data_IF_597302683530
#
_entry.id   IF_597302683530
#
_cell.length_a   1.000
_cell.length_b   1.000
_cell.length_c   1.000
_cell.angle_alpha   90.00
_cell.angle_beta   90.00
_cell.angle_gamma   90.00
#
_symmetry.space_group_name_H-M   'P 1'
#
loop_
_entity.id
_entity.type
_entity.pdbx_description
1 polymer ?
#
# COMPACT_ATOMS: atom_id res chain seq x y z
N UNK A 1 21.04 17.40 26.40
CA UNK A 1 19.41 17.83 26.36
C UNK A 1 18.84 16.77 25.78
N UNK A 2 17.21 16.45 25.73
CA UNK A 2 16.90 15.92 24.58
C UNK A 2 16.53 16.44 23.88
N UNK A 3 16.54 16.25 22.34
CA UNK A 3 16.04 16.70 21.39
C UNK A 3 14.47 16.77 20.92
N UNK A 4 13.69 15.99 22.06
CA UNK A 4 12.13 16.16 22.40
C UNK A 4 11.46 17.31 23.18
N UNK A 5 10.36 17.77 22.90
CA UNK A 5 9.61 18.77 23.60
C UNK A 5 8.63 18.25 24.24
N UNK A 6 8.25 17.55 25.57
CA UNK A 6 7.52 17.02 26.46
C UNK A 6 6.26 18.20 26.38
N UNK A 7 6.41 18.92 26.75
CA UNK A 7 5.42 20.46 26.78
C UNK A 7 4.75 20.69 25.51
N UNK A 8 5.17 20.61 24.53
CA UNK A 8 4.20 20.09 22.86
C UNK A 8 3.56 18.98 23.00
N UNK A 9 3.97 18.27 23.22
CA UNK A 9 3.07 17.13 23.32
C UNK A 9 1.85 17.01 24.54
N UNK A 10 2.20 17.67 25.53
CA UNK A 10 1.13 18.28 26.59
C UNK A 10 -0.01 18.94 26.08
N UNK A 11 0.47 20.05 25.36
CA UNK A 11 -0.57 21.10 24.79
C UNK A 11 -1.20 20.71 23.83
N UNK A 12 -0.63 19.37 22.80
CA UNK A 12 -1.43 18.99 21.78
C UNK A 12 -2.37 17.90 22.59
N UNK A 13 -2.24 17.19 23.41
CA UNK A 13 -3.01 16.00 24.32
C UNK A 13 -4.05 16.79 24.83
N UNK A 14 -3.92 18.05 25.57
CA UNK A 14 -4.95 18.73 25.93
C UNK A 14 -6.21 19.25 24.83
N UNK A 15 -5.51 19.36 23.96
CA UNK A 15 -6.24 20.16 22.51
C UNK A 15 -7.06 18.83 22.04
N UNK A 16 -6.64 17.70 21.95
CA UNK A 16 -6.84 16.36 21.67
C UNK A 16 -8.05 16.25 22.78
N UNK A 17 -8.26 16.14 23.78
CA UNK A 17 -8.65 15.72 24.44
C UNK A 17 -10.47 16.52 25.11
N UNK A 18 -9.64 17.53 24.60
CA UNK A 18 -11.08 19.05 25.00
C UNK A 18 -12.08 18.79 23.93
N UNK A 19 -11.64 18.44 22.82
CA UNK A 19 -12.86 18.23 21.66
C UNK A 19 -13.04 16.91 21.58
N UNK A 20 -12.82 15.90 22.29
CA UNK A 20 -13.18 14.44 22.02
C UNK A 20 -14.09 14.06 22.79
N UNK A 21 -15.00 13.07 22.18
CA UNK A 21 -16.14 12.29 22.55
C UNK A 21 -15.73 11.79 23.90
N UNK A 22 -17.33 11.90 25.07
CA UNK A 22 -17.04 11.05 26.01
C UNK A 22 -16.20 9.92 26.12
N UNK A 23 -15.34 9.12 26.79
CA UNK A 23 -14.63 8.43 27.06
C UNK A 23 -13.95 7.83 26.00
N UNK A 24 -13.16 8.71 25.07
CA UNK A 24 -12.43 8.27 24.21
C UNK A 24 -10.94 8.80 24.75
N UNK A 25 -9.96 7.62 24.51
CA UNK A 25 -8.61 8.02 25.18
C UNK A 25 -7.45 7.50 23.92
N UNK A 26 -6.75 8.39 23.83
CA UNK A 26 -5.73 8.51 22.66
C UNK A 26 -5.12 6.89 22.57
N UNK A 27 -4.91 6.24 21.71
CA UNK A 27 -3.73 5.50 21.72
C UNK A 27 -2.22 6.00 21.42
N UNK A 28 -1.84 6.16 22.28
CA UNK A 28 -0.41 6.65 22.20
C UNK A 28 0.69 5.43 22.49
N UNK A 29 1.84 5.29 21.94
CA UNK A 29 2.66 3.91 22.04
C UNK A 29 4.29 4.98 21.81
N UNK A 30 5.38 4.08 22.08
CA UNK A 30 6.80 4.39 21.62
C UNK A 30 7.04 4.18 20.49
N UNK A 31 7.76 5.30 19.82
CA UNK A 31 8.37 4.92 18.91
C UNK A 31 9.82 4.91 19.07
N UNK A 32 11.05 4.70 18.47
CA UNK A 32 12.52 4.54 18.16
C UNK A 32 12.98 6.01 18.67
N UNK A 33 14.14 6.18 19.58
CA UNK A 33 14.71 7.47 20.02
C UNK A 33 15.36 8.06 17.88
N UNK A 34 14.85 8.84 18.07
CA UNK A 34 15.12 9.85 16.37
C UNK A 34 14.46 9.06 15.49
N UNK A 35 13.56 8.46 15.67
CA UNK A 35 13.12 6.88 14.84
C UNK A 35 11.69 7.42 14.40
N UNK A 36 11.08 6.80 13.48
CA UNK A 36 9.76 6.99 13.03
C UNK A 36 8.83 5.77 13.26
N UNK A 37 9.81 4.36 13.43
CA UNK A 37 9.20 3.37 13.63
C UNK A 37 8.65 2.97 15.50
N UNK A 38 8.00 2.05 15.01
CA UNK A 38 7.63 1.93 16.90
C UNK A 38 8.99 0.60 17.20
N UNK A 39 8.79 0.69 18.65
CA UNK A 39 9.98 -0.02 19.04
C UNK A 39 10.35 -1.37 18.87
N UNK A 40 11.68 -2.02 18.43
CA UNK A 40 11.69 -3.93 18.25
C UNK A 40 10.64 -4.18 19.44
N UNK A 41 10.54 -5.76 19.59
CA UNK A 41 10.52 -6.60 20.76
C UNK A 41 9.10 -6.43 20.90
N UNK A 42 8.58 -5.69 20.95
CA UNK A 42 7.09 -4.97 21.23
C UNK A 42 5.99 -4.95 19.89
N UNK A 43 4.86 -5.35 19.88
CA UNK A 43 3.63 -5.10 18.57
C UNK A 43 3.21 -3.77 19.33
N UNK A 44 3.48 -2.88 18.63
CA UNK A 44 2.91 -1.43 19.11
C UNK A 44 1.08 -1.49 19.64
N UNK A 45 0.26 -2.46 18.92
CA UNK A 45 -0.94 -2.50 18.82
C UNK A 45 -1.23 -3.44 20.28
N UNK A 46 -0.26 -3.63 21.00
CA UNK A 46 0.12 -4.67 22.01
C UNK A 46 0.57 -3.47 23.27
N UNK A 47 1.46 -2.05 22.71
CA UNK A 47 2.35 -1.24 23.56
C UNK A 47 1.43 -0.16 23.92
N UNK A 48 0.18 -0.03 24.16
CA UNK A 48 -0.14 1.52 24.87
C UNK A 48 -0.18 1.52 25.85
N UNK A 49 0.29 3.63 25.61
CA UNK A 49 0.78 4.05 26.78
C UNK A 49 -0.79 5.17 27.42
N UNK A 50 -0.94 5.38 28.20
CA UNK A 50 -1.04 6.42 29.26
C UNK A 50 -0.63 7.42 28.32
N UNK A 51 -1.17 8.65 28.75
CA UNK A 51 -0.51 10.05 28.86
C UNK A 51 0.96 10.18 29.21
N UNK A 52 0.36 9.78 30.86
CA UNK A 52 1.87 10.21 31.93
C UNK A 52 2.69 9.38 31.41
N UNK A 53 2.37 8.07 30.79
CA UNK A 53 3.55 6.71 30.38
C UNK A 53 4.38 7.70 29.14
N UNK A 54 3.67 8.03 28.30
CA UNK A 54 4.02 8.49 27.30
C UNK A 54 4.83 10.08 27.21
N UNK A 55 4.39 11.04 27.91
CA UNK A 55 4.54 12.27 28.52
C UNK A 55 6.12 11.41 29.33
N UNK A 56 6.30 10.87 29.99
CA UNK A 56 7.60 10.37 30.66
C UNK A 56 8.19 9.68 29.75
N UNK A 57 8.28 8.77 28.85
CA UNK A 57 8.99 8.85 27.84
C UNK A 57 9.42 9.37 26.90
N UNK A 58 8.41 10.48 26.14
CA UNK A 58 9.30 11.68 25.62
C UNK A 58 10.19 11.98 26.84
N UNK A 59 9.75 12.47 27.72
CA UNK A 59 11.08 13.22 28.28
C UNK A 59 12.32 12.46 28.71
N UNK A 60 12.44 10.81 28.34
CA UNK A 60 13.63 9.90 28.41
C UNK A 60 14.31 10.17 26.61
N UNK A 61 13.21 11.07 25.72
CA UNK A 61 13.94 11.25 24.13
C UNK A 61 13.22 10.22 23.18
N UNK A 62 12.55 9.00 23.79
CA UNK A 62 11.74 8.33 22.86
C UNK A 62 10.39 9.36 22.13
N UNK A 63 10.32 8.97 20.63
CA UNK A 63 9.08 9.36 20.38
C UNK A 63 8.33 9.11 20.71
N UNK A 64 6.72 9.47 20.33
CA UNK A 64 5.29 9.33 20.63
C UNK A 64 4.37 8.91 18.88
N UNK A 65 4.41 7.99 18.93
CA UNK A 65 3.47 7.58 18.19
C UNK A 65 1.57 7.87 18.75
N UNK A 66 0.44 8.28 18.03
CA UNK A 66 -0.27 8.38 18.25
C UNK A 66 -1.33 7.57 17.41
N UNK A 67 -2.07 6.30 17.37
CA UNK A 67 -2.80 5.53 16.07
C UNK A 67 -4.76 5.95 16.71
N UNK A 68 -5.14 5.98 15.49
CA UNK A 68 -6.06 5.88 15.28
C UNK A 68 -6.99 4.17 14.82
N UNK A 69 -7.82 3.60 16.02
CA UNK A 69 -7.82 2.47 15.93
C UNK A 69 -9.20 2.10 15.23
N UNK A 70 -9.17 0.77 15.25
CA UNK A 70 -10.61 0.32 14.40
C UNK A 70 -11.85 0.57 15.76
N UNK A 71 -11.82 0.85 16.87
CA UNK A 71 -12.33 0.96 17.58
C UNK A 71 -12.55 2.34 18.52
N UNK A 72 -12.51 3.59 17.37
CA UNK A 72 -12.00 4.90 18.52
C UNK A 72 -12.54 5.62 17.04
N UNK A 73 -13.14 6.99 17.38
CA UNK A 73 -13.65 7.48 16.11
C UNK A 73 -12.38 8.55 15.42
N UNK A 74 -10.96 8.61 16.04
CA UNK A 74 -10.02 9.52 15.57
C UNK A 74 -10.12 8.81 14.05
N UNK A 75 -9.92 9.92 13.45
CA UNK A 75 -9.23 10.32 11.72
C UNK A 75 -8.46 10.81 11.71
N UNK A 76 -7.53 10.51 11.13
CA UNK A 76 -6.26 11.57 11.22
C UNK A 76 -6.12 11.70 9.70
N UNK A 77 -5.74 12.68 8.81
CA UNK A 77 -5.54 13.20 7.84
C UNK A 77 -4.21 13.64 7.41
N UNK A 78 -3.32 12.85 6.91
CA UNK A 78 -1.74 13.26 6.70
C UNK A 78 -1.64 13.58 5.70
N UNK A 79 -0.83 15.19 5.48
CA UNK A 79 -0.94 15.54 4.15
C UNK A 79 0.66 15.26 3.52
N UNK A 80 1.05 14.87 2.76
CA UNK A 80 2.37 14.83 2.65
C UNK A 80 2.71 16.31 1.40
N UNK A 81 1.77 16.77 0.59
CA UNK A 81 2.04 17.90 0.06
C UNK A 81 0.86 18.47 -0.12
N UNK A 82 0.66 20.17 0.20
CA UNK A 82 -0.11 20.93 0.52
C UNK A 82 -0.63 21.11 -0.68
N UNK A 83 -0.03 21.62 -1.83
CA UNK A 83 -0.68 21.99 -3.33
C UNK A 83 -1.43 20.63 -3.83
N UNK A 84 -1.43 20.05 -3.27
CA UNK A 84 -2.41 18.83 -4.01
C UNK A 84 -3.80 18.53 -2.71
N UNK A 85 -3.87 19.32 -1.37
CA UNK A 85 -4.93 19.24 -0.37
C UNK A 85 -5.19 20.65 -0.76
N UNK A 86 -5.26 21.35 -1.23
CA UNK A 86 -5.29 23.17 -1.09
C UNK A 86 -6.37 23.60 -0.26
N UNK A 87 -7.33 22.97 -0.14
CA UNK A 87 -8.65 22.94 1.20
C UNK A 87 -8.58 21.46 2.37
N UNK A 88 -8.79 21.96 3.43
CA UNK A 88 -9.13 21.10 4.59
C UNK A 88 -9.75 21.73 5.88
N UNK A 89 -10.74 21.05 5.84
CA UNK A 89 -11.75 21.30 7.27
C UNK A 89 -11.03 21.66 8.68
N UNK A 90 -11.02 22.63 8.68
CA UNK A 90 -10.16 23.64 9.59
C UNK A 90 -10.10 22.37 11.12
N UNK A 91 -9.28 22.35 11.79
CA UNK A 91 -9.24 21.49 12.78
C UNK A 91 -7.56 21.35 13.48
N UNK A 92 -7.55 20.54 14.62
CA UNK A 92 -6.41 20.77 15.32
C UNK A 92 -5.47 19.88 14.47
N UNK A 93 -3.94 20.79 14.19
CA UNK A 93 -3.17 20.45 12.99
C UNK A 93 -1.93 20.51 14.05
N UNK A 94 -1.06 19.83 13.48
CA UNK A 94 0.56 19.70 13.19
C UNK A 94 1.33 19.70 12.06
N UNK A 95 2.59 20.24 11.86
CA UNK A 95 3.54 20.17 11.32
C UNK A 95 4.60 19.27 11.52
N UNK A 96 4.41 18.29 10.12
CA UNK A 96 5.34 17.35 10.38
C UNK A 96 7.14 17.54 10.20
N UNK A 97 8.34 16.50 10.43
CA UNK A 97 9.55 16.94 10.42
C UNK A 97 10.04 17.77 9.54
N UNK A 98 9.56 17.77 8.25
CA UNK A 98 10.14 18.24 6.80
C UNK A 98 9.56 19.60 6.21
N UNK A 99 8.38 20.37 7.59
CA UNK A 99 8.02 21.60 7.71
C UNK A 99 6.80 21.32 6.30
N UNK A 100 6.86 20.72 5.00
CA UNK A 100 5.98 20.62 3.99
C UNK A 100 4.75 19.97 4.29
N UNK A 101 4.57 18.77 5.22
CA UNK A 101 3.21 18.24 5.55
C UNK A 101 2.76 18.48 6.79
N UNK A 102 1.14 17.92 6.92
CA UNK A 102 0.49 18.56 7.68
C UNK A 102 -0.25 16.90 8.54
N UNK A 103 -0.33 16.69 9.62
CA UNK A 103 -1.23 16.13 10.25
C UNK A 103 -2.28 16.70 10.96
N UNK A 104 -3.68 16.52 10.16
CA UNK A 104 -5.08 16.98 10.18
C UNK A 104 -5.65 15.97 11.23
N UNK A 105 -6.05 16.20 12.65
CA UNK A 105 -6.85 15.24 13.58
C UNK A 105 -8.25 15.94 13.30
N UNK A 106 -9.23 14.91 13.36
CA UNK A 106 -10.68 14.68 13.58
C UNK A 106 -11.41 13.40 14.23
N UNK A 107 -12.36 14.20 14.46
CA UNK A 107 -13.24 12.74 15.01
C UNK A 107 -14.55 12.43 14.09
N UNK A 108 -14.63 11.05 13.82
CA UNK A 108 -15.86 10.58 12.58
C UNK A 108 -16.60 9.88 13.82
N UNK A 109 -18.13 10.48 13.66
CA UNK A 109 -18.69 9.62 14.84
C UNK A 109 -20.22 9.13 14.15
N UNK A 110 -19.92 9.26 13.27
CA UNK A 110 -21.05 8.39 12.21
C UNK A 110 -19.87 7.40 12.04
N UNK A 111 -18.96 7.72 11.94
CA UNK A 111 -17.95 6.62 11.27
C UNK A 111 -17.86 6.42 9.74
N UNK A 112 -18.08 7.02 9.34
CA UNK A 112 -18.08 7.11 7.93
C UNK A 112 -16.28 7.34 7.06
N UNK A 113 -16.40 8.23 7.70
CA UNK A 113 -14.80 8.59 7.40
C UNK A 113 -13.31 8.15 7.93
N UNK A 114 -14.08 7.02 8.82
CA UNK A 114 -13.23 5.57 9.08
C UNK A 114 -12.56 4.60 8.37
N UNK A 115 -11.87 5.46 7.01
CA UNK A 115 -11.45 4.52 6.17
C UNK A 115 -9.83 4.65 5.91
N UNK A 116 -9.24 3.92 5.49
CA UNK A 116 -7.47 4.09 5.44
C UNK A 116 -7.72 4.52 3.68
N UNK A 117 -6.98 5.27 3.26
CA UNK A 117 -6.96 5.87 1.83
C UNK A 117 -5.80 6.35 1.63
N UNK A 118 -4.74 5.80 0.93
CA UNK A 118 -3.63 6.56 0.47
C UNK A 118 -3.78 7.00 -1.23
N UNK A 119 -3.64 8.27 -0.76
CA UNK A 119 -3.51 9.09 -2.47
C UNK A 119 -2.36 9.09 -3.08
N UNK A 120 -1.45 8.60 -3.14
CA UNK A 120 0.09 8.77 -3.27
C UNK A 120 0.92 10.06 -2.58
N UNK A 121 0.60 11.05 -3.63
CA UNK A 121 2.24 12.15 -3.20
C UNK A 121 1.02 13.34 -2.15
N UNK A 122 -0.47 13.42 -2.52
CA UNK A 122 -1.22 13.82 -1.66
C UNK A 122 -1.27 13.21 -0.28
N UNK A 123 -0.38 12.15 0.14
CA UNK A 123 -0.84 11.75 1.50
C UNK A 123 -1.91 10.56 1.94
N UNK A 124 -2.12 10.58 2.96
CA UNK A 124 -3.14 9.36 3.57
C UNK A 124 -4.09 9.92 4.11
N UNK A 125 -5.52 9.24 4.37
CA UNK A 125 -6.52 9.14 5.33
C UNK A 125 -6.13 7.75 5.91
N UNK A 126 -5.85 8.34 7.38
CA UNK A 126 -5.27 7.07 8.00
C UNK A 126 -6.15 7.33 9.75
N UNK A 127 -6.93 5.53 9.61
CA UNK A 127 -8.09 5.88 10.65
C UNK A 127 -8.24 4.24 11.28
N UNK A 128 -7.74 3.41 10.58
CA UNK A 128 -7.37 1.69 11.34
C UNK A 128 -6.64 1.31 11.31
N UNK A 129 -6.28 1.28 12.58
CA UNK A 129 -4.71 0.79 12.84
C UNK A 129 -3.64 1.60 12.31
N UNK A 130 -3.84 2.48 11.78
CA UNK A 130 -2.85 3.54 11.08
C UNK A 130 -2.25 4.62 12.47
N UNK A 131 -1.33 4.98 12.05
CA UNK A 131 -0.57 6.12 13.74
C UNK A 131 0.20 7.12 12.53
N UNK A 132 0.53 8.23 13.46
CA UNK A 132 1.66 9.71 13.18
C UNK A 132 2.04 9.72 14.16
N UNK A 133 3.66 10.12 14.11
CA UNK A 133 4.42 10.52 15.14
C UNK A 133 3.44 11.80 15.26
N UNK A 134 3.35 11.84 16.99
CA UNK A 134 3.06 12.92 17.67
C UNK A 134 3.86 14.08 17.66
N UNK A 135 3.16 15.72 17.95
CA UNK A 135 3.95 16.93 18.12
C UNK A 135 4.78 16.87 19.44
N UNK A 136 5.77 16.93 19.39
CA UNK A 136 6.57 17.49 20.31
C UNK A 136 7.82 16.23 20.45
N UNK A 137 7.63 15.39 19.83
CA UNK A 137 8.57 13.97 18.43
C UNK A 137 9.71 15.12 17.80
N UNK A 138 10.64 13.90 17.47
CA UNK A 138 11.87 14.84 17.01
C UNK A 138 12.88 13.48 15.90
N UNK A 139 12.90 13.98 14.65
CA UNK A 139 13.62 13.04 13.49
C UNK A 139 14.61 13.75 12.69
N UNK A 140 15.63 13.42 12.79
CA UNK A 140 16.45 14.01 12.13
C UNK A 140 16.15 14.34 10.64
N UNK A 141 16.51 15.57 10.28
CA UNK A 141 16.60 15.72 8.36
C UNK A 141 17.87 15.41 8.11
N UNK A 142 18.53 15.05 6.73
CA UNK A 142 19.29 15.18 5.76
C UNK A 142 19.82 16.68 5.40
N UNK A 143 20.88 16.58 5.24
CA UNK A 143 21.15 17.90 4.62
C UNK A 143 20.20 18.30 3.07
N UNK A 144 20.17 17.68 2.79
CA UNK A 144 19.27 17.88 1.53
C UNK A 144 17.36 18.07 1.55
N UNK A 145 17.09 17.49 2.92
CA UNK A 145 15.69 17.04 3.40
C UNK A 145 15.53 18.78 4.34
N UNK A 146 16.76 19.75 4.56
CA UNK A 146 16.84 20.96 5.05
C UNK A 146 17.30 21.90 4.73
N UNK A 147 17.52 21.76 3.29
CA UNK A 147 17.84 23.02 1.87
C UNK A 147 16.17 23.15 1.55
N UNK A 148 15.60 22.03 1.20
CA UNK A 148 14.01 22.09 0.84
C UNK A 148 13.33 23.22 2.39
N UNK A 149 13.75 23.06 2.99
CA UNK A 149 12.47 23.62 4.00
C UNK A 149 12.71 25.54 4.01
N UNK A 150 11.61 25.84 3.72
CA UNK A 150 11.37 27.28 4.18
C UNK A 150 12.44 27.77 5.25
N UNK A 151 13.28 29.24 4.82
CA UNK A 151 14.64 29.22 5.53
C UNK A 151 14.48 29.50 6.40
N UNK A 152 12.90 30.30 6.94
CA UNK A 152 12.31 30.64 9.00
C UNK A 152 11.75 29.76 9.26
N UNK A 153 11.43 28.61 9.00
CA UNK A 153 11.16 27.43 9.61
C UNK A 153 12.35 26.16 9.63
N UNK A 154 13.30 26.44 9.10
CA UNK A 154 14.67 25.53 9.31
C UNK A 154 14.97 25.58 10.69
N UNK A 155 14.82 26.14 11.73
CA UNK A 155 15.00 26.36 13.09
C UNK A 155 14.26 25.08 13.68
N UNK A 156 13.18 24.95 13.46
CA UNK A 156 12.15 23.55 13.39
C UNK A 156 12.55 22.50 12.20
N UNK A 157 13.21 22.14 11.54
CA UNK A 157 13.92 21.23 10.82
C UNK A 157 14.06 19.90 11.89
N UNK A 158 13.24 18.66 11.40
CA UNK A 158 12.93 17.28 12.15
C UNK A 158 12.14 17.84 13.28
N UNK A 159 11.44 18.45 13.58
CA UNK A 159 10.46 18.69 14.63
C UNK A 159 9.36 18.75 14.45
N UNK A 160 8.65 17.76 14.88
CA UNK A 160 6.77 17.73 14.77
C UNK A 160 6.69 18.82 16.08
N UNK A 161 5.62 19.63 15.26
CA UNK A 161 4.85 20.70 15.93
C UNK A 161 3.57 20.83 16.06
N UNK A 162 3.17 21.69 17.05
CA UNK A 162 1.64 22.44 16.80
C UNK A 162 1.83 23.46 15.75
N UNK A 163 0.43 23.29 14.88
CA UNK A 163 0.44 24.37 13.56
C UNK A 163 0.01 24.94 14.18
N UNK A 164 -1.44 24.48 14.42
CA UNK A 164 -2.14 25.57 15.48
C UNK A 164 -2.90 25.17 16.44
N UNK A 165 -3.77 25.84 17.47
CA UNK A 165 -4.59 25.15 18.21
C UNK A 165 -6.31 25.03 18.41
N UNK A 166 -6.60 24.66 17.08
CA UNK A 166 -7.89 25.03 17.05
C UNK A 166 -8.61 23.35 17.65
N UNK A 167 -9.73 23.40 18.36
CA UNK A 167 -10.58 22.45 18.40
C UNK A 167 -10.55 21.11 17.37
N UNK A 168 -10.68 20.31 17.95
CA UNK A 168 -10.57 18.80 17.02
C UNK A 168 -11.76 19.11 16.39
N UNK A 169 -12.80 19.16 15.15
CA UNK A 169 -13.28 18.99 14.57
C UNK A 169 -13.79 17.69 14.16
N UNK A 170 -15.57 17.73 14.49
CA UNK A 170 -16.10 16.33 13.61
C UNK A 170 -15.47 16.07 12.26
N UNK A 171 -15.42 15.14 11.13
CA UNK A 171 -15.54 14.79 9.88
C UNK A 171 -16.83 13.84 9.50
N UNK A 172 -16.92 14.04 8.37
CA UNK A 172 -18.16 12.83 7.68
C UNK A 172 -17.17 12.65 6.66
N UNK A 173 -17.27 11.35 5.45
CA UNK A 173 -16.41 11.12 4.23
C UNK A 173 -16.96 12.05 3.42
N UNK A 174 -18.19 12.47 3.02
CA UNK A 174 -17.94 13.75 1.78
C UNK A 174 -17.31 15.30 2.31
N UNK A 175 -16.81 15.36 3.65
CA UNK A 175 -15.96 16.43 3.92
C UNK A 175 -14.44 16.18 3.62
N UNK A 176 -14.46 14.81 3.10
CA UNK A 176 -12.80 14.89 3.05
C UNK A 176 -12.70 15.11 1.67
N UNK A 177 -11.04 15.91 1.83
CA UNK A 177 -11.05 16.26 0.27
C UNK A 177 -11.05 15.85 -0.38
N UNK A 178 -11.34 16.34 -1.85
CA UNK A 178 -11.50 16.02 -3.13
C UNK A 178 -10.49 14.53 -3.87
N UNK A 179 -9.58 14.36 -3.44
CA UNK A 179 -8.27 14.09 -3.91
C UNK A 179 -8.27 12.74 -3.21
N UNK A 180 -8.70 12.58 -1.87
CA UNK A 180 -9.51 10.93 -1.24
C UNK A 180 -10.38 10.81 -1.56
N UNK A 181 -11.58 11.44 -1.82
CA UNK A 181 -13.38 11.23 -2.08
C UNK A 181 -12.54 10.22 -3.84
N UNK A 182 -11.81 10.62 -4.36
CA UNK A 182 -11.39 10.17 -5.75
C UNK A 182 -10.93 9.17 -5.74
N UNK A 183 -9.66 8.75 -4.72
CA UNK A 183 -9.03 7.86 -4.69
C UNK A 183 -9.95 6.59 -3.56
N UNK A 184 -10.49 6.95 -3.18
CA UNK A 184 -11.65 5.56 -2.93
C UNK A 184 -12.88 5.56 -3.30
N UNK A 185 -13.02 6.16 -5.00
CA UNK A 185 -14.12 5.16 -5.60
C UNK A 185 -13.16 4.92 -6.44
N UNK A 186 -12.16 5.10 -6.65
CA UNK A 186 -11.16 3.95 -7.48
C UNK A 186 -11.29 3.05 -6.71
N UNK A 187 -10.92 2.57 -5.75
CA UNK A 187 -10.76 1.30 -4.94
C UNK A 187 -12.19 0.63 -5.37
N UNK A 188 -13.02 1.23 -4.61
CA UNK A 188 -14.64 1.09 -4.79
C UNK A 188 -14.30 0.03 -6.02
N UNK A 189 -14.64 0.85 -7.30
CA UNK A 189 -14.62 0.30 -8.27
C UNK A 189 -13.71 -0.98 -8.68
N UNK A 190 -12.36 -0.64 -8.51
CA UNK A 190 -11.30 -1.73 -8.67
C UNK A 190 -12.03 -3.35 -7.99
N UNK A 191 -12.33 -2.93 -6.72
CA UNK A 191 -13.37 -3.81 -5.79
C UNK A 191 -14.22 -4.42 -6.10
N UNK A 192 -15.30 -3.88 -7.03
CA UNK A 192 -16.53 -4.19 -7.85
C UNK A 192 -16.38 -5.21 -9.03
N UNK A 193 -15.37 -4.30 -9.61
CA UNK A 193 -14.67 -5.40 -10.63
C UNK A 193 -13.76 -6.26 -10.43
N UNK A 194 -13.36 -6.81 -9.54
CA UNK A 194 -12.48 -7.77 -9.42
C UNK A 194 -13.80 -9.32 -8.75
N UNK A 195 -14.89 -8.06 -8.16
CA UNK A 195 -15.84 -9.47 -7.32
C UNK A 195 -16.76 -10.07 -8.55
N UNK A 196 -17.46 -8.41 -9.66
CA UNK A 196 -17.92 -9.39 -10.62
C UNK A 196 -16.93 -10.41 -11.72
N UNK A 197 -16.21 -10.25 -12.06
CA UNK A 197 -14.99 -11.03 -12.50
C UNK A 197 -14.74 -12.36 -12.18
N UNK A 198 -15.16 -12.33 -10.54
CA UNK A 198 -14.91 -13.63 -9.87
C UNK A 198 -16.60 -14.25 -9.99
N UNK A 199 -17.64 -14.04 -9.77
CA UNK A 199 -18.79 -14.32 -10.11
C UNK A 199 -19.06 -14.96 -11.61
N UNK A 200 -18.70 -14.16 -12.72
CA UNK A 200 -19.15 -14.94 -13.69
C UNK A 200 -18.03 -16.21 -13.64
N UNK A 201 -17.08 -16.19 -13.49
CA UNK A 201 -16.51 -17.30 -13.51
C UNK A 201 -16.65 -18.66 -12.33
N UNK A 202 -17.55 -18.44 -10.94
CA UNK A 202 -17.97 -19.71 -10.38
C UNK A 202 -18.91 -20.32 -11.28
N UNK A 203 -19.40 -20.09 -12.53
CA UNK A 203 -20.17 -20.56 -13.51
C UNK A 203 -19.60 -21.48 -14.60
N UNK A 204 -17.84 -21.64 -14.42
CA UNK A 204 -16.95 -21.67 -15.47
C UNK A 204 -15.98 -23.07 -14.95
N UNK A 205 -16.03 -23.55 -13.98
CA UNK A 205 -14.67 -24.35 -13.10
C UNK A 205 -14.61 -25.54 -13.05
N UNK A 206 -12.99 -25.45 -13.65
CA UNK A 206 -12.38 -27.00 -13.78
C UNK A 206 -11.13 -26.75 -13.73
N UNK A 207 -10.61 -27.09 -12.55
CA UNK A 207 -9.36 -27.50 -12.31
C UNK A 207 -8.37 -27.82 -13.71
N UNK A 208 -6.94 -27.58 -14.26
CA UNK A 208 -6.28 -27.45 -14.87
C UNK A 208 -5.20 -28.28 -14.82
N UNK A 209 -5.03 -29.61 -14.20
CA UNK A 209 -3.79 -30.61 -13.97
C UNK A 209 -4.01 -31.14 -15.17
N UNK A 210 -2.62 -30.42 -15.82
CA UNK A 210 -1.91 -30.60 -17.11
C UNK A 210 -0.14 -30.97 -17.07
N UNK A 211 -0.15 -32.07 -17.83
CA UNK A 211 1.37 -32.52 -17.95
C UNK A 211 2.33 -31.03 -18.84
N UNK A 212 1.50 -30.15 -19.04
CA UNK A 212 2.11 -28.55 -19.53
C UNK A 212 2.08 -27.57 -18.81
N UNK A 213 2.21 -27.71 -17.47
CA UNK A 213 2.37 -26.85 -16.43
C UNK A 213 3.71 -25.81 -16.62
N UNK A 214 3.14 -24.20 -16.58
CA UNK A 214 4.52 -23.37 -16.56
C UNK A 214 5.04 -23.73 -15.24
N UNK A 215 6.06 -23.06 -14.74
CA UNK A 215 7.53 -22.68 -14.00
C UNK A 215 6.47 -21.59 -13.46
N UNK A 216 5.38 -20.74 -14.03
CA UNK A 216 5.12 -19.43 -13.78
C UNK A 216 4.86 -19.91 -12.30
N UNK A 217 3.75 -21.01 -12.07
CA UNK A 217 2.79 -21.01 -11.28
C UNK A 217 3.55 -21.46 -9.76
N UNK A 218 4.74 -21.54 -10.26
CA UNK A 218 5.26 -22.63 -8.93
C UNK A 218 6.43 -21.49 -8.23
N UNK A 219 6.71 -20.10 -8.98
CA UNK A 219 7.21 -19.30 -8.07
C UNK A 219 6.57 -18.35 -7.01
N UNK A 220 7.31 -18.34 -6.03
CA UNK A 220 7.06 -17.84 -4.71
C UNK A 220 7.88 -16.48 -4.68
N UNK A 221 7.27 -15.29 -3.69
CA UNK A 221 7.56 -14.24 -3.63
C UNK A 221 8.85 -13.75 -3.58
N UNK A 222 10.00 -15.02 -2.70
CA UNK A 222 11.66 -14.49 -2.61
C UNK A 222 11.90 -14.56 -3.42
N UNK A 223 11.68 -15.38 -4.63
CA UNK A 223 11.86 -16.09 -5.99
C UNK A 223 11.67 -14.71 -6.72
N UNK A 224 11.07 -13.68 -6.76
CA UNK A 224 10.41 -12.83 -7.99
C UNK A 224 10.98 -11.64 -7.14
N UNK A 225 11.40 -10.96 -5.44
CA UNK A 225 11.71 -10.26 -5.15
C UNK A 225 12.73 -9.80 -4.72
N UNK A 226 13.51 -11.35 -4.25
CA UNK A 226 14.87 -11.49 -4.04
C UNK A 226 14.81 -11.19 -2.12
N UNK A 227 13.47 -11.01 -1.89
CA UNK A 227 13.30 -10.37 -0.36
C UNK A 227 12.91 -11.69 0.22
N UNK A 228 13.56 -12.29 1.38
CA UNK A 228 13.31 -13.66 1.67
C UNK A 228 11.89 -13.52 3.09
N UNK A 229 11.87 -14.60 3.67
CA UNK A 229 10.79 -14.21 4.82
C UNK A 229 11.23 -13.37 5.65
N UNK A 230 10.79 -12.14 5.92
CA UNK A 230 11.23 -11.23 6.96
C UNK A 230 10.37 -11.63 8.54
N UNK A 231 9.27 -12.48 8.73
CA UNK A 231 8.41 -12.57 9.99
C UNK A 231 7.60 -11.13 10.01
N UNK A 232 7.33 -10.47 8.67
CA UNK A 232 6.62 -9.10 9.36
C UNK A 232 7.57 -8.42 9.82
N UNK A 233 8.80 -8.67 9.86
CA UNK A 233 10.00 -7.34 10.18
C UNK A 233 10.04 -6.52 8.69
N UNK A 234 9.99 -5.17 9.60
CA UNK A 234 10.15 -4.03 8.07
C UNK A 234 11.54 -4.10 7.84
N UNK A 235 11.73 -3.71 6.25
CA UNK A 235 12.91 -3.92 5.58
C UNK A 235 12.72 -3.26 4.20
N UNK A 236 14.14 -2.67 3.50
CA UNK A 236 13.86 -2.00 1.86
C UNK A 236 13.28 -2.68 1.22
N UNK A 237 12.49 -1.33 0.68
CA UNK A 237 11.45 -2.01 -0.81
C UNK A 237 12.66 -2.31 -1.66
N UNK A 238 12.18 -3.83 -2.06
CA UNK A 238 13.29 -3.99 -3.51
C UNK A 238 12.95 -2.24 -4.43
N UNK A 239 14.32 -2.26 -5.33
CA UNK A 239 14.15 -0.65 -5.68
C UNK A 239 13.26 -0.97 -6.97
N UNK A 240 13.04 -2.10 -7.80
CA UNK A 240 12.42 -1.78 -8.50
C UNK A 240 10.58 -1.70 -9.06
N UNK A 241 10.30 -1.81 -7.63
CA UNK A 241 9.08 -1.18 -7.24
C UNK A 241 8.66 0.35 -7.25
N UNK A 242 9.44 0.64 -6.14
CA UNK A 242 9.34 2.15 -5.58
C UNK A 242 10.74 2.33 -4.77
N UNK A 243 11.24 3.07 -5.09
CA UNK A 243 12.10 3.74 -3.62
C UNK A 243 11.75 3.64 -2.09
N UNK A 244 12.24 3.88 -1.03
CA UNK A 244 12.18 4.06 0.03
C UNK A 244 13.20 5.50 0.73
N UNK A 245 12.18 6.57 1.28
CA UNK A 245 12.93 7.52 1.93
C UNK A 245 13.59 7.01 3.19
N UNK A 246 12.33 5.88 4.10
CA UNK A 246 12.72 5.28 5.47
C UNK A 246 13.39 4.50 5.52
N UNK A 247 13.85 3.76 4.48
CA UNK A 247 14.56 2.52 4.29
C UNK A 247 13.65 1.33 4.85
N UNK A 248 12.47 1.39 4.76
CA UNK A 248 11.77 0.24 5.66
C UNK A 248 10.11 0.09 5.39
N UNK A 249 9.37 0.21 4.08
CA UNK A 249 8.35 0.39 3.18
C UNK A 249 8.03 -0.84 3.11
N UNK A 250 8.89 -2.67 3.43
CA UNK A 250 8.18 -3.71 2.75
C UNK A 250 8.20 -4.75 4.07
N UNK A 251 7.63 -5.81 3.83
CA UNK A 251 8.21 -6.78 4.97
C UNK A 251 7.29 -8.28 3.99
N UNK A 252 8.39 -9.25 4.09
CA UNK A 252 7.55 -10.47 3.69
C UNK A 252 7.51 -11.41 4.79
N UNK A 253 6.08 -12.22 4.80
CA UNK A 253 5.87 -13.14 5.61
C UNK A 253 4.56 -14.28 4.81
N UNK A 254 4.60 -15.10 5.45
CA UNK A 254 3.89 -16.38 4.61
C UNK A 254 3.44 -16.44 3.23
N UNK A 255 4.80 -16.01 2.67
CA UNK A 255 4.56 -16.03 0.50
C UNK A 255 4.13 -14.78 0.74
N UNK A 256 4.24 -13.65 1.56
CA UNK A 256 3.79 -12.51 0.50
C UNK A 256 4.46 -11.57 1.20
N UNK A 257 4.77 -10.81 0.46
CA UNK A 257 5.19 -9.48 0.64
C UNK A 257 4.46 -8.32 0.52
N UNK A 258 3.91 -7.32 1.88
CA UNK A 258 3.69 -6.37 1.77
C UNK A 258 4.19 -5.23 1.89
N UNK A 259 3.54 -4.78 0.98
CA UNK A 259 4.16 -2.64 0.40
C UNK A 259 3.19 -2.27 1.53
N UNK A 260 4.27 -1.30 2.62
CA UNK A 260 3.40 -0.43 3.36
C UNK A 260 3.04 0.90 3.22
N UNK A 261 3.88 1.36 1.64
CA UNK A 261 3.22 2.65 1.29
C UNK A 261 1.62 2.34 0.83
N UNK A 262 1.58 1.62 -0.11
CA UNK A 262 0.11 1.12 -0.51
C UNK A 262 -0.90 0.79 0.10
N UNK A 263 -0.15 0.41 1.08
CA UNK A 263 -1.04 -0.67 2.21
C UNK A 263 -1.60 -2.28 1.53
N UNK A 264 -0.84 -2.86 0.24
CA UNK A 264 -1.50 -4.21 -0.23
C UNK A 264 0.05 -5.12 -0.20
N UNK A 265 -1.01 -6.12 -0.46
CA UNK A 265 -0.46 -7.53 -0.22
C UNK A 265 0.15 -8.14 -1.47
N UNK A 266 1.38 -8.15 -2.21
CA UNK A 266 1.76 -9.12 -3.36
C UNK A 266 2.20 -10.71 -2.98
N UNK A 267 1.38 -11.44 -4.04
CA UNK A 267 2.22 -12.45 -4.30
C UNK A 267 3.00 -12.43 -5.57
N UNK A 268 3.45 -13.78 -5.71
CA UNK A 268 4.53 -14.02 -6.75
C UNK A 268 3.99 -13.51 -8.27
N UNK A 269 3.02 -13.56 -8.78
CA UNK A 269 2.11 -13.28 -9.84
C UNK A 269 1.48 -12.12 -9.68
N UNK A 270 1.42 -11.15 -8.95
CA UNK A 270 0.85 -10.04 -8.87
C UNK A 270 2.41 -9.28 -8.39
N UNK A 271 2.60 -9.60 -8.00
CA UNK A 271 4.28 -8.89 -8.16
C UNK A 271 4.60 -8.56 -9.18
N UNK A 272 4.85 -9.53 -10.32
CA UNK A 272 5.07 -9.78 -11.67
C UNK A 272 4.33 -8.89 -12.50
N UNK A 273 2.72 -9.39 -12.37
CA UNK A 273 2.31 -8.64 -13.18
C UNK A 273 2.61 -6.69 -13.10
N UNK A 274 2.96 -6.32 -11.80
CA UNK A 274 3.41 -4.96 -11.68
C UNK A 274 4.47 -4.63 -12.64
N UNK A 275 5.68 -5.54 -11.72
CA UNK A 275 7.02 -5.42 -12.94
C UNK A 275 6.59 -5.45 -14.38
N UNK A 276 6.24 -5.96 -14.98
CA UNK A 276 5.67 -6.52 -16.51
C UNK A 276 4.95 -5.00 -16.90
N UNK A 277 4.61 -3.75 -16.17
CA UNK A 277 4.11 -2.45 -16.34
C UNK A 277 2.55 -2.81 -16.26
N UNK A 278 1.76 -4.20 -16.35
CA UNK A 278 0.65 -4.14 -16.96
C UNK A 278 -0.74 -3.40 -15.63
N UNK A 279 0.11 -3.36 -14.03
CA UNK A 279 -0.99 -2.55 -13.12
C UNK A 279 0.19 -2.02 -12.46
N UNK A 280 -0.24 -0.97 -11.75
CA UNK A 280 1.08 -0.31 -10.77
C UNK A 280 1.04 -1.39 -9.34
N UNK A 281 1.19 -0.61 -8.21
CA UNK A 281 1.71 -1.53 -7.02
C UNK A 281 0.25 -1.55 -6.66
N UNK A 282 -0.39 -0.85 -6.10
CA UNK A 282 -1.74 -0.55 -5.45
C UNK A 282 -2.61 -1.32 -6.42
N UNK A 283 -2.82 -1.25 -7.75
CA UNK A 283 -3.98 -1.85 -8.13
C UNK A 283 -3.72 -3.87 -8.58
N UNK A 284 -2.22 -3.58 -8.45
CA UNK A 284 -1.64 -5.49 -8.82
C UNK A 284 -1.76 -6.33 -7.12
N UNK A 285 -1.78 -5.35 -6.69
CA UNK A 285 -1.95 -6.12 -4.81
C UNK A 285 -3.22 -6.51 -4.51
N UNK A 286 -3.19 -6.97 -3.49
CA UNK A 286 -4.10 -7.18 -2.27
C UNK A 286 -4.66 -6.21 -1.32
N UNK A 287 -5.45 -5.27 -1.14
CA UNK A 287 -5.87 -3.96 -0.48
C UNK A 287 -5.61 -4.90 1.22
N UNK A 288 -5.30 -3.90 2.12
CA UNK A 288 -5.00 -4.60 3.53
C UNK A 288 -6.53 -4.83 3.88
N UNK A 289 -6.70 -6.01 4.28
CA UNK A 289 -8.30 -6.50 4.72
C UNK A 289 -8.91 -6.93 3.26
N UNK A 290 -8.87 -6.43 2.49
CA UNK A 290 -9.13 -6.66 0.54
C UNK A 290 -9.32 -7.94 0.49
N UNK A 291 -10.19 -8.87 -0.13
CA UNK A 291 -9.81 -10.77 -0.35
C UNK A 291 -9.15 -10.85 -1.06
N UNK A 292 -9.03 -9.96 -2.62
CA UNK A 292 -8.60 -10.46 -3.82
C UNK A 292 -7.32 -9.50 -4.15
N UNK A 293 -6.45 -10.09 -5.02
CA UNK A 293 -5.28 -9.55 -5.66
C UNK A 293 -6.01 -8.54 -6.75
N UNK A 294 -6.07 -7.38 -7.26
CA UNK A 294 -6.24 -7.31 -8.57
C UNK A 294 -5.58 -7.62 -9.81
N UNK A 295 -4.44 -8.04 -9.76
CA UNK A 295 -3.74 -9.23 -10.57
C UNK A 295 -4.26 -10.04 -10.74
N UNK A 296 -5.12 -10.67 -12.21
CA UNK A 296 -5.87 -11.88 -12.46
C UNK A 296 -4.94 -12.76 -12.74
N UNK A 297 -4.90 -13.84 -12.60
CA UNK A 297 -4.14 -14.87 -13.00
C UNK A 297 -4.52 -15.52 -14.07
N UNK A 298 -6.05 -15.07 -14.15
CA UNK A 298 -6.99 -15.96 -15.07
C UNK A 298 -7.05 -15.35 -16.03
N UNK A 299 -6.59 -13.74 -16.36
CA UNK A 299 -6.63 -12.67 -17.61
C UNK A 299 -5.27 -12.99 -18.55
N UNK A 300 -6.32 -13.01 -19.58
CA UNK A 300 -5.22 -14.18 -20.76
C UNK A 300 -4.09 -13.44 -21.02
N UNK A 301 -4.24 -11.90 -21.22
CA UNK A 301 -3.38 -10.77 -21.92
C UNK A 301 -2.30 -10.64 -20.11
N UNK A 302 -2.89 -10.49 -18.94
CA UNK A 302 -2.03 -10.35 -17.64
C UNK A 302 -1.09 -11.44 -18.12
N UNK A 303 -1.60 -12.77 -17.93
CA UNK A 303 -0.98 -14.14 -18.01
C UNK A 303 0.49 -13.98 -18.86
N UNK A 304 -0.10 -13.52 -20.01
CA UNK A 304 1.09 -13.50 -21.67
C UNK A 304 1.87 -12.42 -20.98
N UNK A 305 1.93 -11.43 -20.32
CA UNK A 305 2.61 -10.18 -20.49
C UNK A 305 3.45 -10.34 -19.14
N UNK A 306 2.86 -11.01 -18.06
CA UNK A 306 3.64 -11.84 -16.47
C UNK A 306 4.27 -12.82 -17.32
N UNK A 307 4.39 -13.83 -18.19
CA UNK A 307 4.92 -14.87 -18.52
C UNK A 307 6.19 -14.43 -19.46
N UNK A 308 6.02 -13.41 -19.87
CA UNK A 308 6.99 -13.00 -21.05
C UNK A 308 7.73 -12.01 -20.51
N UNK A 309 7.23 -11.68 -19.57
CA UNK A 309 8.25 -11.13 -18.25
C UNK A 309 8.99 -11.85 -17.49
N UNK A 310 8.73 -12.79 -16.55
CA UNK A 310 9.13 -14.15 -16.42
C UNK A 310 10.86 -14.46 -16.90
N UNK A 311 10.52 -14.89 -18.01
CA UNK A 311 11.09 -15.37 -19.33
C UNK A 311 12.23 -14.67 -19.10
N UNK A 312 11.98 -13.32 -19.70
CA UNK A 312 12.94 -11.94 -19.65
C UNK A 312 14.42 -11.96 -19.11
N UNK A 313 13.38 -12.24 -17.81
CA UNK A 313 14.35 -11.73 -16.01
C UNK A 313 15.05 -12.95 -16.20
N UNK A 314 14.80 -14.65 -16.79
CA UNK A 314 15.44 -15.25 -16.39
C UNK A 314 14.85 -15.92 -14.96
N UNK A 315 13.68 -15.61 -14.66
CA UNK A 315 12.61 -16.24 -13.83
C UNK A 315 12.12 -17.90 -14.10
N UNK A 316 11.81 -18.13 -15.16
CA UNK A 316 11.83 -19.30 -15.43
C UNK A 316 12.21 -19.64 -16.51
N UNK A 317 12.31 -21.02 -17.45
CA UNK A 317 12.84 -21.47 -18.46
C UNK A 317 13.22 -20.28 -19.73
N UNK A 318 13.66 -20.61 -21.11
CA UNK A 318 13.18 -19.84 -22.31
C UNK A 318 12.57 -20.88 -23.10
N UNK A 319 12.63 -22.61 -22.71
CA UNK A 319 11.72 -23.13 -23.05
C UNK A 319 10.18 -23.89 -22.06
N UNK A 320 9.90 -22.64 -21.19
CA UNK A 320 8.52 -22.93 -19.70
C UNK A 320 7.71 -22.61 -21.03
N UNK A 321 6.81 -23.46 -21.01
CA UNK A 321 5.41 -23.87 -22.17
C UNK A 321 4.34 -22.39 -21.70
N UNK A 322 3.91 -21.64 -22.02
CA UNK A 322 3.29 -20.49 -22.32
C UNK A 322 1.92 -21.54 -21.71
N UNK A 323 1.27 -20.52 -20.69
CA UNK A 323 -0.11 -20.67 -20.19
C UNK A 323 -1.32 -20.78 -21.22
N UNK A 324 -2.08 -21.76 -20.64
CA UNK A 324 -2.66 -21.89 -21.99
C UNK A 324 -4.44 -20.25 -22.27
N UNK A 325 -3.90 -20.36 -21.17
CA UNK A 325 -5.21 -18.65 -21.22
C UNK A 325 -4.32 -17.75 -21.95
N UNK A 326 -3.02 -17.69 -21.71
CA UNK A 326 -1.87 -16.70 -22.46
C UNK A 326 -2.37 -16.92 -23.72
N UNK A 327 -1.91 -18.15 -24.15
CA UNK A 327 -1.73 -18.71 -25.38
C UNK A 327 -3.31 -18.38 -26.57
N UNK A 328 -4.15 -18.24 -25.55
CA UNK A 328 -6.09 -18.02 -25.96
C UNK A 328 -5.58 -16.72 -26.34
N UNK A 329 -5.41 -16.05 -25.67
CA UNK A 329 -5.02 -14.54 -26.01
C UNK A 329 -4.36 -13.93 -27.08
N UNK A 330 -3.41 -14.60 -27.08
CA UNK A 330 -1.96 -14.51 -27.90
C UNK A 330 -2.84 -14.43 -29.98
N UNK A 331 -3.39 -15.45 -29.74
CA UNK A 331 -4.16 -16.50 -31.10
C UNK A 331 -5.14 -15.14 -31.72
N UNK A 332 -6.09 -15.04 -30.12
CA UNK A 332 -6.95 -13.92 -30.47
C UNK A 332 -6.59 -12.39 -30.78
N UNK A 333 -5.51 -11.80 -30.02
CA UNK A 333 -4.73 -10.65 -30.61
C UNK A 333 -4.11 -10.59 -31.76
N UNK A 334 -4.01 -11.96 -32.27
CA UNK A 334 -3.09 -11.59 -34.15
C UNK A 334 -4.23 -11.98 -34.58
N UNK A 335 -5.60 -12.32 -34.62
CA UNK A 335 -6.69 -12.43 -35.28
C UNK A 335 -6.74 -13.89 -35.73
N UNK A 336 -5.87 -14.80 -35.23
CA UNK A 336 -5.77 -16.37 -35.46
C UNK A 336 -7.13 -17.03 -34.69
N UNK A 337 -7.54 -16.51 -34.21
CA UNK A 337 -9.14 -16.84 -33.44
C UNK A 337 -9.87 -16.21 -33.21
N UNK A 338 -11.19 -16.33 -33.52
CA UNK A 338 -12.18 -15.26 -32.61
C UNK A 338 -12.89 -15.67 -31.22
N UNK A 339 -12.85 -14.81 -30.65
CA UNK A 339 -13.57 -15.58 -29.03
C UNK A 339 -14.64 -16.28 -29.13
N UNK A 340 -15.96 -16.03 -30.23
CA UNK A 340 -16.61 -17.34 -30.38
C UNK A 340 -16.73 -18.58 -31.11
N UNK A 341 -15.30 -18.72 -31.58
CA UNK A 341 -14.96 -19.58 -32.29
C UNK A 341 -13.87 -20.71 -31.27
N UNK A 342 -14.01 -20.12 -30.00
CA UNK A 342 -12.98 -21.15 -28.99
C UNK A 342 -14.03 -22.19 -28.18
N UNK A 343 -13.59 -23.51 -28.08
CA UNK A 343 -14.11 -24.41 -27.73
C UNK A 343 -14.79 -23.99 -25.94
N UNK A 344 -15.91 -24.72 -25.58
CA UNK A 344 -16.93 -24.64 -24.56
C UNK A 344 -15.76 -24.11 -23.34
N UNK A 345 -14.58 -24.44 -23.25
CA UNK A 345 -13.92 -24.25 -22.07
C UNK A 345 -13.15 -23.33 -22.26
N UNK A 346 -13.11 -22.53 -23.35
CA UNK A 346 -12.07 -21.40 -23.81
C UNK A 346 -10.94 -21.54 -24.03
N UNK A 347 -10.73 -22.65 -24.36
CA UNK A 347 -9.29 -23.25 -25.44
C UNK A 347 -9.57 -23.12 -27.03
N UNK A 348 -8.12 -22.85 -27.74
CA UNK A 348 -8.29 -22.70 -28.83
C UNK A 348 -8.43 -24.22 -29.70
N UNK A 349 -9.25 -24.41 -30.61
CA UNK A 349 -9.20 -25.31 -31.17
C UNK A 349 -7.97 -26.37 -31.78
N UNK A 350 -7.74 -27.33 -31.45
CA UNK A 350 -6.58 -28.21 -32.15
C UNK A 350 -6.22 -27.38 -33.54
N UNK A 351 -6.52 -27.67 -34.28
CA UNK A 351 -5.76 -26.87 -35.78
C UNK A 351 -5.08 -25.09 -35.32
N UNK A 352 -6.20 -24.24 -34.42
CA UNK A 352 -6.37 -23.12 -34.50
C UNK A 352 -4.84 -23.17 -33.75
N UNK A 353 -4.87 -23.65 -32.51
CA UNK A 353 -3.59 -24.05 -31.16
C UNK A 353 -2.56 -24.40 -32.24
N UNK A 354 -2.30 -24.76 -33.34
CA UNK A 354 -1.11 -25.27 -33.84
C UNK A 354 -0.88 -24.39 -34.52
N UNK A 355 -1.31 -23.41 -35.76
CA UNK A 355 -1.07 -22.27 -36.24
C UNK A 355 -0.44 -20.96 -35.25
N UNK A 356 -1.82 -20.61 -34.33
CA UNK A 356 -0.74 -19.98 -32.91
C UNK A 356 0.87 -20.65 -33.13
N UNK A 357 0.97 -22.08 -32.86
CA UNK A 357 2.42 -22.11 -32.04
C UNK A 357 3.31 -21.62 -33.78
N UNK A 358 3.24 -22.01 -34.81
CA UNK A 358 4.08 -21.94 -36.23
C UNK A 358 3.78 -20.41 -35.98
N UNK A 359 2.90 -19.49 -36.04
CA UNK A 359 3.32 -17.98 -36.02
C UNK A 359 4.30 -17.38 -34.68
N UNK A 360 3.71 -17.54 -33.75
CA UNK A 360 4.94 -17.25 -32.80
C UNK A 360 5.88 -17.74 -32.69
N UNK A 361 6.59 -18.85 -33.69
CA UNK A 361 7.49 -19.07 -33.93
C UNK A 361 8.20 -18.56 -35.37
N UNK A 362 7.45 -17.99 -35.93
CA UNK A 362 7.86 -16.59 -37.23
C UNK A 362 8.07 -15.59 -36.65
N UNK A 363 7.69 -15.08 -35.59
CA UNK A 363 7.85 -14.13 -34.52
C UNK A 363 8.87 -13.94 -33.86
N UNK A 364 9.41 -15.37 -33.65
CA UNK A 364 10.60 -15.54 -33.12
C UNK A 364 10.55 -15.73 -31.24
N UNK A 365 9.31 -16.20 -30.84
CA UNK A 365 8.59 -16.37 -29.92
C UNK A 365 8.49 -17.70 -29.84
N UNK A 366 9.19 -17.99 -28.51
CA UNK A 366 9.67 -19.52 -28.09
C UNK A 366 8.35 -19.90 -26.77
N UNK A 367 7.26 -20.61 -27.65
CA UNK A 367 6.14 -20.86 -26.70
C UNK A 367 6.68 -21.93 -25.73
N UNK A 368 7.12 -22.57 -25.58
CA UNK A 368 7.57 -24.11 -24.97
C UNK A 368 7.01 -25.26 -25.05
N UNK A 369 6.03 -25.08 -25.97
CA UNK A 369 4.93 -26.44 -26.49
C UNK A 369 5.42 -26.63 -27.93
N UNK A 370 4.92 -28.05 -28.21
CA UNK A 370 5.44 -28.93 -29.20
C UNK A 370 3.96 -29.31 -29.60
#
# INVERSE_FOLDING_TARGET
MSSTNPEEFKRFHFRLIRGAPNGYIPFYFPLEVQGKDPREGISWKNNRKTFREAYYLMSQGFNIGIAATSKDPLVIVDIDDLSQVPEIKPTLQTTSRKRIGLHNYFFSFDGTAKKNIAAKDAGEVRANWQYVVAPGSFVPCSPEEIDRIPEHERVNAGRYTLNNELPVSEIAFEELPDVYKARYTEIIHDEVEAVTKRIERKFTGRQLNGIHKSALWDLDITDVSGVSDTQGRRVPMPPEIHGSESGHNCSVSKGLLHCWRHNTYHNSFSYLAMLAGVMSCERAGRPHGGHYFGADPQDGETVFKVWEYAKNQRLISQDDPIPQRALTYYAISKGICKKENLVNDGRLPPIIYQIALLVAKQEGLNFGRK
#
